data_IF_029100181651
#
_entry.id   IF_029100181651
#
_cell.length_a   1.000
_cell.length_b   1.000
_cell.length_c   1.000
_cell.angle_alpha   90.00
_cell.angle_beta   90.00
_cell.angle_gamma   90.00
#
_symmetry.space_group_name_H-M   'P 1'
#
loop_
_entity.id
_entity.type
_entity.pdbx_description
1 polymer ?
#
# COMPACT_ATOMS: atom_id res chain seq x y z
N UNK A 1 16.55 -30.02 9.10
CA UNK A 1 16.56 -29.33 9.10
C UNK A 1 15.72 -29.34 8.09
N UNK A 2 14.53 -29.22 8.35
CA UNK A 2 13.62 -29.40 7.13
C UNK A 2 13.17 -28.24 6.51
N UNK A 3 13.46 -27.45 7.47
CA UNK A 3 13.35 -26.39 7.93
C UNK A 3 13.52 -25.34 6.36
N UNK A 4 14.29 -26.24 5.33
CA UNK A 4 14.72 -25.71 4.06
C UNK A 4 13.53 -25.55 3.70
N UNK A 5 12.45 -26.20 3.00
CA UNK A 5 11.52 -25.89 2.12
C UNK A 5 10.17 -25.42 2.75
N UNK A 6 10.08 -25.03 4.32
CA UNK A 6 9.33 -24.23 4.48
C UNK A 6 9.97 -23.01 4.39
N UNK A 7 11.23 -22.64 4.91
CA UNK A 7 11.35 -21.01 4.44
C UNK A 7 11.19 -20.68 3.19
N UNK A 8 11.36 -21.14 2.27
CA UNK A 8 11.96 -20.67 0.61
C UNK A 8 9.92 -20.34 0.52
N UNK A 9 9.04 -20.88 1.03
CA UNK A 9 7.77 -20.69 1.20
C UNK A 9 7.58 -19.35 1.81
N UNK A 10 7.83 -19.58 2.84
CA UNK A 10 8.03 -18.55 4.30
C UNK A 10 8.63 -17.11 3.62
N UNK A 11 9.68 -17.54 2.51
CA UNK A 11 10.58 -16.26 2.26
C UNK A 11 9.28 -14.91 1.52
N UNK A 12 8.81 -16.12 0.60
CA UNK A 12 7.95 -15.15 -0.77
C UNK A 12 6.85 -14.62 0.25
N UNK A 13 6.41 -14.63 1.28
CA UNK A 13 5.21 -14.73 1.97
C UNK A 13 5.73 -13.35 2.51
N UNK A 14 6.72 -13.49 3.41
CA UNK A 14 7.37 -12.57 4.00
C UNK A 14 7.93 -11.68 3.57
N UNK A 15 8.47 -11.79 1.90
CA UNK A 15 9.23 -10.23 1.57
C UNK A 15 7.86 -9.73 0.62
N UNK A 16 6.77 -10.31 0.67
CA UNK A 16 5.45 -9.11 0.55
C UNK A 16 5.08 -9.24 2.06
N UNK A 17 4.68 -8.75 2.55
CA UNK A 17 4.41 -8.33 3.75
C UNK A 17 5.76 -7.39 3.68
N UNK A 18 6.90 -8.32 3.73
CA UNK A 18 7.88 -6.30 4.03
C UNK A 18 7.88 -5.53 2.84
N UNK A 19 7.34 -5.58 1.48
CA UNK A 19 6.89 -4.32 0.94
C UNK A 19 5.79 -3.76 0.94
N UNK A 20 4.41 -4.38 1.34
CA UNK A 20 3.17 -3.93 2.16
C UNK A 20 3.56 -3.77 3.16
N UNK A 21 4.99 -3.91 3.81
CA UNK A 21 4.53 -3.27 5.33
C UNK A 21 4.51 -1.99 5.56
N UNK A 22 3.98 -1.47 6.90
CA UNK A 22 3.43 -0.26 7.03
C UNK A 22 2.10 0.13 6.78
N UNK A 23 0.88 0.67 7.76
CA UNK A 23 0.09 0.85 7.42
C UNK A 23 -0.35 1.56 6.63
N UNK A 24 -0.20 2.16 5.84
CA UNK A 24 -0.34 2.53 4.41
C UNK A 24 -0.07 2.83 3.44
N UNK A 25 1.26 1.61 3.22
CA UNK A 25 1.49 1.10 2.44
C UNK A 25 0.48 0.44 1.17
N UNK A 26 -0.09 -0.26 1.50
CA UNK A 26 -1.46 -1.03 0.37
C UNK A 26 -2.66 0.53 -0.11
N UNK A 27 -2.68 1.29 0.91
CA UNK A 27 -3.41 2.16 0.52
C UNK A 27 -2.64 3.23 -0.53
N UNK A 28 -1.47 3.50 -0.26
CA UNK A 28 -0.66 4.63 -1.02
C UNK A 28 -1.25 3.83 -2.87
N UNK A 29 -0.59 2.54 -2.71
CA UNK A 29 -0.87 1.68 -4.28
C UNK A 29 -1.82 1.50 -4.54
N UNK A 30 -3.05 1.65 -3.66
CA UNK A 30 -4.56 1.53 -4.91
C UNK A 30 -4.52 2.80 -5.41
N UNK A 31 -4.45 3.95 -4.41
CA UNK A 31 -4.61 5.56 -4.92
C UNK A 31 -3.67 5.59 -6.38
N UNK A 32 -2.78 4.88 -6.15
CA UNK A 32 -1.96 5.48 -7.32
C UNK A 32 -2.49 4.65 -8.71
N UNK A 33 -2.84 3.35 -8.36
CA UNK A 33 -3.76 2.74 -9.45
C UNK A 33 -4.72 3.13 -10.20
N UNK A 34 -5.21 4.13 -8.99
CA UNK A 34 -6.89 4.77 -9.42
C UNK A 34 -6.14 5.95 -10.24
N UNK A 35 -4.95 6.39 -10.22
CA UNK A 35 -4.64 7.90 -10.61
C UNK A 35 -3.96 9.01 -9.97
N UNK A 36 -4.06 9.06 -8.33
CA UNK A 36 -4.02 9.81 -7.66
C UNK A 36 -2.75 9.34 -7.56
N UNK A 37 -1.85 10.39 -7.93
CA UNK A 37 -0.53 10.56 -7.73
C UNK A 37 0.40 11.56 -7.39
N UNK A 38 -0.10 12.52 -6.98
CA UNK A 38 0.71 13.54 -5.96
C UNK A 38 0.59 13.09 -4.82
N UNK A 39 1.81 13.46 -3.69
CA UNK A 39 1.58 12.93 -2.10
C UNK A 39 0.35 14.27 -1.78
N UNK A 40 0.03 15.81 -2.05
CA UNK A 40 -0.72 16.39 -1.34
C UNK A 40 -2.27 15.82 -1.95
N UNK A 41 -2.17 14.59 -2.87
CA UNK A 41 -3.78 14.37 -3.29
C UNK A 41 -3.78 13.19 -2.16
N UNK A 42 -2.83 12.55 -2.26
CA UNK A 42 -3.01 10.96 -1.39
C UNK A 42 -2.79 11.41 -0.17
N UNK A 43 -2.20 12.32 0.77
CA UNK A 43 -2.94 12.75 1.76
C UNK A 43 -4.34 13.05 2.09
N UNK A 44 -4.78 13.63 0.98
CA UNK A 44 -6.05 14.21 1.36
C UNK A 44 -6.80 12.86 1.35
N UNK A 45 -6.58 11.67 0.53
CA UNK A 45 -7.52 10.58 0.37
C UNK A 45 -7.31 9.46 1.39
N UNK A 46 -6.10 9.72 2.04
CA UNK A 46 -5.98 8.54 3.27
C UNK A 46 -5.65 9.51 4.17
N UNK A 47 -6.88 9.19 5.13
CA UNK A 47 -7.16 10.33 6.40
C UNK A 47 -6.41 9.16 7.05
N UNK A 48 -6.08 10.28 8.18
CA UNK A 48 -5.05 9.64 9.40
C UNK A 48 -3.45 9.57 8.78
N UNK A 49 -3.22 9.88 7.79
CA UNK A 49 -1.53 9.78 7.78
C UNK A 49 -1.32 11.14 7.30
N UNK A 50 -0.18 11.69 7.98
CA UNK A 50 0.41 12.53 7.84
C UNK A 50 1.02 13.18 6.55
N UNK A 51 1.39 13.90 5.86
CA UNK A 51 1.99 13.90 4.61
C UNK A 51 3.60 13.61 4.71
N UNK A 52 4.00 13.44 6.24
CA UNK A 52 5.39 13.60 6.67
C UNK A 52 5.61 11.78 6.25
N UNK A 53 4.60 10.81 6.92
CA UNK A 53 4.33 9.32 6.66
C UNK A 53 3.80 9.54 5.55
N UNK A 54 3.64 9.92 4.80
CA UNK A 54 3.74 9.30 3.33
C UNK A 54 4.51 9.38 2.37
N UNK A 55 4.95 10.67 2.69
CA UNK A 55 6.38 10.38 1.73
C UNK A 55 7.32 9.73 2.32
N UNK A 56 7.32 9.82 3.65
CA UNK A 56 8.43 8.53 3.55
C UNK A 56 8.36 6.59 3.68
N UNK A 57 6.35 6.44 3.50
CA UNK A 57 6.78 5.50 2.74
C UNK A 57 6.52 5.45 1.37
N UNK A 58 6.46 6.46 0.58
CA UNK A 58 6.40 6.87 -0.62
C UNK A 58 8.36 6.31 -1.11
N UNK A 59 8.49 6.40 -0.31
CA UNK A 59 10.45 6.78 -0.49
C UNK A 59 10.66 5.20 -0.41
N UNK A 60 10.30 4.24 0.31
CA UNK A 60 10.19 2.84 0.78
C UNK A 60 9.70 2.19 -0.44
N UNK A 61 9.01 2.32 -0.88
CA UNK A 61 8.58 1.85 -1.93
C UNK A 61 9.11 2.36 -3.46
N UNK A 62 9.67 3.25 -3.10
CA UNK A 62 10.30 3.90 -4.49
C UNK A 62 12.01 2.82 -4.17
N UNK A 63 12.31 2.81 -3.48
CA UNK A 63 13.26 2.16 -2.98
C UNK A 63 13.24 0.32 -3.41
N UNK A 64 12.11 0.34 -3.47
CA UNK A 64 11.76 -1.64 -3.19
C UNK A 64 11.25 -1.71 -4.56
N UNK A 65 11.44 -0.32 -5.85
CA UNK A 65 10.94 -0.50 -7.25
C UNK A 65 9.84 -0.58 -7.60
N UNK A 66 8.88 -0.58 -6.56
CA UNK A 66 7.43 -0.74 -6.60
C UNK A 66 6.56 0.65 -7.60
N UNK A 67 7.25 1.75 -7.03
CA UNK A 67 6.82 3.12 -7.72
C UNK A 67 7.87 3.23 -7.92
N UNK A 68 7.98 4.97 -9.11
CA UNK A 68 8.56 5.45 -9.47
C UNK A 68 7.95 6.80 -9.65
N UNK A 69 8.68 7.91 -9.65
CA UNK A 69 8.05 9.34 -9.31
C UNK A 69 8.78 10.21 -10.78
N UNK A 70 7.67 10.84 -11.47
CA UNK A 70 8.54 12.10 -12.18
C UNK A 70 8.42 13.37 -11.16
N UNK A 71 9.70 13.99 -12.43
CA UNK A 71 9.50 15.23 -11.56
C UNK A 71 9.29 16.06 -12.57
N UNK A 72 8.34 17.40 -12.64
CA UNK A 72 8.42 18.17 -13.68
C UNK A 72 8.82 19.46 -13.42
N UNK A 73 9.58 20.55 -13.75
CA UNK A 73 9.96 21.46 -13.86
C UNK A 73 9.05 22.86 -14.14
N UNK A 74 7.95 22.95 -12.73
CA UNK A 74 7.01 23.65 -13.03
C UNK A 74 7.34 24.87 -11.64
N UNK A 75 6.40 25.41 -11.58
CA UNK A 75 6.26 26.32 -10.56
C UNK A 75 4.98 26.70 -10.10
N UNK A 76 4.83 25.78 -8.89
CA UNK A 76 4.96 25.22 -8.16
C UNK A 76 5.98 23.32 -8.77
N UNK A 77 7.03 22.97 -8.10
CA UNK A 77 7.32 21.87 -8.38
C UNK A 77 6.33 21.21 -8.37
N UNK A 78 5.91 20.48 -9.69
CA UNK A 78 5.23 18.75 -9.46
C UNK A 78 5.88 17.49 -9.42
N UNK A 79 5.29 16.73 -8.39
CA UNK A 79 6.06 15.27 -8.11
C UNK A 79 4.60 14.24 -8.37
N UNK A 80 4.77 13.36 -9.41
CA UNK A 80 3.67 12.53 -9.37
C UNK A 80 4.35 10.67 -9.27
N UNK A 81 3.24 9.63 -8.46
CA UNK A 81 4.05 8.92 -8.71
C UNK A 81 3.10 8.27 -9.11
N UNK A 82 3.93 6.54 -10.02
CA UNK A 82 3.53 6.16 -10.78
C UNK A 82 3.76 4.71 -10.22
N UNK A 83 2.65 3.79 -10.83
CA UNK A 83 3.65 1.78 -10.46
C UNK A 83 4.34 1.50 -11.17
N UNK A 84 5.42 0.63 -11.14
CA UNK A 84 6.25 0.46 -11.96
C UNK A 84 5.67 -0.68 -12.31
N UNK A 85 6.03 -1.94 -13.20
CA UNK A 85 5.55 -2.94 -13.54
C UNK A 85 5.41 -4.03 -12.33
N UNK A 86 6.24 -4.50 -11.40
CA UNK A 86 6.00 -4.45 -10.12
C UNK A 86 5.11 -4.04 -9.27
N UNK A 87 5.09 -2.81 -9.31
CA UNK A 87 3.68 -2.41 -9.02
C UNK A 87 2.62 -2.84 -9.14
N UNK A 88 2.58 -3.00 -10.81
CA UNK A 88 1.33 -3.22 -11.20
C UNK A 88 0.41 -4.60 -10.48
N UNK A 89 1.78 -5.41 -11.31
CA UNK A 89 1.79 -6.58 -10.75
C UNK A 89 1.66 -7.23 -9.15
N UNK A 90 1.57 -6.74 -7.88
CA UNK A 90 1.48 -6.32 -6.87
C UNK A 90 -0.19 -5.76 -6.75
N UNK A 91 -0.57 -5.27 -7.36
CA UNK A 91 -1.95 -4.47 -7.26
C UNK A 91 -2.78 -5.55 -6.95
N UNK A 92 -3.03 -6.62 -8.27
CA UNK A 92 -4.16 -8.03 -7.58
C UNK A 92 -4.02 -8.77 -6.17
N UNK A 93 -2.47 -8.42 -6.01
CA UNK A 93 -2.23 -9.28 -4.51
C UNK A 93 -2.89 -8.55 -3.76
N UNK A 94 -3.08 -7.47 -3.60
CA UNK A 94 -3.71 -6.29 -2.61
C UNK A 94 -5.07 -6.21 -2.81
N UNK A 95 -5.46 -6.38 -3.76
CA UNK A 95 -6.98 -6.83 -4.03
C UNK A 95 -7.54 -7.61 -3.33
N UNK A 96 -6.91 -9.33 -3.62
CA UNK A 96 -7.19 -10.43 -2.84
C UNK A 96 -7.36 -10.53 -1.33
N UNK A 97 -6.34 -9.42 -0.61
CA UNK A 97 -5.86 -9.42 0.72
C UNK A 97 -7.09 -8.77 0.75
N UNK A 98 -7.62 -7.21 -0.02
CA UNK A 98 -8.58 -6.89 0.74
C UNK A 98 -10.06 -7.57 0.50
N UNK A 99 -10.31 -8.43 -0.28
CA UNK A 99 -11.68 -9.17 -0.32
C UNK A 99 -11.33 -10.12 0.87
N UNK A 100 -10.28 -10.80 1.44
CA UNK A 100 -10.15 -11.91 2.30
C UNK A 100 -10.44 -10.94 3.61
N UNK A 101 -10.14 -10.08 3.90
CA UNK A 101 -9.77 -8.95 5.09
C UNK A 101 -11.33 -8.71 5.04
N UNK A 102 -12.14 -8.21 4.42
CA UNK A 102 -13.24 -7.67 3.96
C UNK A 102 -14.40 -9.05 4.63
N UNK A 103 -14.59 -9.85 3.67
CA UNK A 103 -15.09 -11.31 4.06
C UNK A 103 -15.13 -11.55 5.67
N UNK A 104 -13.87 -11.54 5.69
CA UNK A 104 -13.54 -12.14 6.97
C UNK A 104 -13.90 -11.02 8.57
N UNK A 105 -13.76 -9.59 7.89
CA UNK A 105 -14.49 -8.52 8.60
C UNK A 105 -15.83 -8.85 9.03
N UNK A 106 -16.65 -8.78 7.83
CA UNK A 106 -17.94 -8.88 7.77
C UNK A 106 -18.47 -9.96 8.14
N UNK A 107 -18.32 -11.14 8.26
CA UNK A 107 -18.20 -12.56 9.30
C UNK A 107 -18.19 -12.06 10.69
N UNK A 108 -17.10 -11.61 11.20
CA UNK A 108 -16.63 -11.57 12.79
C UNK A 108 -17.12 -10.13 13.08
N UNK A 109 -17.23 -9.12 12.63
CA UNK A 109 -17.05 -7.68 12.96
C UNK A 109 -18.41 -7.30 14.14
N UNK A 110 -19.46 -8.42 14.14
CA UNK A 110 -20.37 -7.88 15.75
C UNK A 110 -19.45 -8.01 16.85
N UNK A 111 -18.31 -8.60 16.53
CA UNK A 111 -18.03 -8.95 17.89
C UNK A 111 -16.72 -8.95 17.98
N UNK A 112 -16.26 -7.56 17.45
CA UNK A 112 -15.03 -7.18 17.39
C UNK A 112 -15.00 -5.54 17.27
N UNK A 113 -14.21 -4.83 17.70
CA UNK A 113 -14.13 -3.37 17.56
C UNK A 113 -12.85 -3.12 16.53
N UNK A 114 -13.45 -2.44 15.76
CA UNK A 114 -12.96 -2.27 14.19
C UNK A 114 -12.40 -0.42 13.83
N UNK A 115 -12.32 0.29 14.48
CA UNK A 115 -12.29 1.95 14.19
C UNK A 115 -11.25 1.71 12.86
N UNK A 116 -9.90 1.31 13.32
CA UNK A 116 -9.19 1.20 12.27
C UNK A 116 -9.70 0.76 11.14
N UNK A 117 -10.19 -0.56 11.04
CA UNK A 117 -10.02 -1.11 9.71
C UNK A 117 -11.58 -0.57 9.15
N UNK A 118 -12.35 -0.06 9.71
CA UNK A 118 -13.32 0.57 9.10
C UNK A 118 -12.69 2.23 8.39
N UNK A 119 -12.06 2.77 8.88
CA UNK A 119 -11.67 4.29 8.38
C UNK A 119 -10.83 3.82 7.48
N UNK A 120 -9.63 2.59 7.07
CA UNK A 120 -9.04 2.67 5.85
C UNK A 120 -9.78 1.93 4.61
N UNK A 121 -10.88 1.32 4.82
CA UNK A 121 -12.39 1.23 3.82
C UNK A 121 -13.03 2.40 3.48
N UNK A 122 -13.08 3.41 4.36
CA UNK A 122 -13.88 3.98 4.06
C UNK A 122 -13.20 5.30 3.03
N UNK A 123 -11.99 5.32 2.87
CA UNK A 123 -11.03 5.80 2.17
C UNK A 123 -10.74 5.32 0.60
#
# INVERSE_FOLDING_TARGET
MYVKKLPELDYGVATTIKALGGKWKACILDCIHLGIRRPSELCRNIPGASLRVLSQQLKELEACHIVYKKVYAEVPLRVEYYLTSWGESLWPVIVAMNEWGNAYLHHYCDSLPQPGAARCEES
#
